data_IF_560889012725
#
_entry.id   IF_560889012725
#
_cell.length_a   1.000
_cell.length_b   1.000
_cell.length_c   1.000
_cell.angle_alpha   90.00
_cell.angle_beta   90.00
_cell.angle_gamma   90.00
#
_symmetry.space_group_name_H-M   'P 1'
#
loop_
_entity.id
_entity.type
_entity.pdbx_description
1 polymer ?
#
# COMPACT_ATOMS: atom_id res chain seq x y z
N UNK A 1 4.08 -16.01 9.85
CA UNK A 1 3.59 -15.09 9.12
C UNK A 1 3.64 -13.88 9.77
N UNK A 2 3.47 -12.71 8.08
CA UNK A 2 3.81 -11.68 7.90
C UNK A 2 2.19 -11.01 8.81
N UNK A 3 2.45 -10.09 9.43
CA UNK A 3 1.46 -9.14 9.51
C UNK A 3 1.20 -7.97 8.83
N UNK A 4 -0.14 -7.76 7.95
CA UNK A 4 -0.41 -7.25 7.04
C UNK A 4 -1.13 -6.31 7.61
N UNK A 5 -0.96 -3.93 8.19
CA UNK A 5 -1.64 -3.53 8.32
C UNK A 5 -2.17 -2.48 7.42
N UNK A 6 -3.57 -2.70 6.98
CA UNK A 6 -4.09 -1.48 6.32
C UNK A 6 -4.48 -0.56 6.95
N UNK A 7 -3.74 0.94 6.52
CA UNK A 7 -4.54 2.08 7.66
C UNK A 7 -5.51 2.68 6.69
N UNK A 8 -6.74 2.57 7.61
CA UNK A 8 -7.79 2.90 6.83
C UNK A 8 -8.42 4.26 7.32
N UNK A 9 -8.68 5.22 6.37
CA UNK A 9 -8.80 6.80 6.45
C UNK A 9 -10.19 6.87 6.28
N UNK A 10 -10.69 7.11 6.84
CA UNK A 10 -12.26 7.92 6.29
C UNK A 10 -12.28 8.06 4.83
N UNK A 11 -12.87 8.28 3.76
CA UNK A 11 -12.58 8.03 2.61
C UNK A 11 -11.97 7.43 1.46
N UNK A 12 -11.25 6.01 2.32
CA UNK A 12 -10.07 5.61 1.50
C UNK A 12 -10.61 4.61 0.37
N UNK A 13 -10.41 5.01 -0.77
CA UNK A 13 -10.90 4.14 -1.82
C UNK A 13 -10.67 2.64 -1.78
N UNK A 14 -12.18 2.28 -1.88
CA UNK A 14 -12.47 0.84 -1.83
C UNK A 14 -11.55 0.26 -2.30
N UNK A 15 -11.39 0.09 -3.73
CA UNK A 15 -10.53 -0.85 -4.35
C UNK A 15 -8.98 -0.68 -3.93
N UNK A 16 -8.58 0.36 -3.99
CA UNK A 16 -7.20 0.66 -3.43
C UNK A 16 -6.98 -0.58 -1.92
N UNK A 17 -7.80 -0.94 -0.99
CA UNK A 17 -8.14 -1.60 0.18
C UNK A 17 -8.64 -3.28 -0.33
N UNK A 18 -9.49 -3.51 -1.28
CA UNK A 18 -10.16 -4.97 -1.23
C UNK A 18 -8.84 -5.33 -2.08
N UNK A 19 -8.92 -5.26 -3.05
CA UNK A 19 -7.79 -5.70 -4.68
C UNK A 19 -6.50 -5.81 -3.89
N UNK A 20 -5.80 -5.34 -3.11
CA UNK A 20 -4.39 -6.00 -2.26
C UNK A 20 -5.15 -7.03 -1.31
N UNK A 21 -5.68 -6.85 -0.56
CA UNK A 21 -6.53 -7.69 0.44
C UNK A 21 -7.09 -9.21 0.07
N UNK A 22 -7.29 -9.11 -0.98
CA UNK A 22 -8.01 -10.28 -1.71
C UNK A 22 -6.87 -11.05 -2.22
N UNK A 23 -5.33 -10.38 -2.88
CA UNK A 23 -4.32 -11.05 -3.70
C UNK A 23 -3.96 -11.77 -2.62
N UNK A 24 -3.72 -10.94 -1.06
CA UNK A 24 -2.77 -11.83 0.14
C UNK A 24 -3.69 -12.86 0.59
N UNK A 25 -5.26 -12.46 0.95
CA UNK A 25 -6.26 -13.79 1.34
C UNK A 25 -6.08 -14.86 0.14
N UNK A 26 -6.65 -14.84 -0.98
CA UNK A 26 -5.81 -15.52 -1.71
C UNK A 26 -4.60 -16.38 -1.70
N UNK A 27 -3.67 -15.63 -1.71
CA UNK A 27 -2.30 -16.57 -1.39
C UNK A 27 -2.19 -17.48 -0.30
N UNK A 28 -2.96 -17.06 0.65
CA UNK A 28 -2.56 -18.01 1.73
C UNK A 28 -3.93 -18.70 1.49
N UNK A 29 -4.80 -19.01 0.93
CA UNK A 29 -5.97 -20.65 0.28
C UNK A 29 -5.38 -20.96 -0.63
N UNK A 30 -4.08 -20.74 -1.26
CA UNK A 30 -3.52 -21.31 -2.05
C UNK A 30 -2.33 -22.12 -1.26
N UNK A 31 -2.04 -21.43 -0.83
CA UNK A 31 -0.44 -22.27 0.76
C UNK A 31 -1.37 -23.31 1.52
N UNK A 32 -2.38 -23.03 1.87
CA UNK A 32 -3.26 -24.33 2.48
C UNK A 32 -3.53 -25.83 1.72
N UNK A 33 -3.96 -25.02 0.19
CA UNK A 33 -4.50 -25.95 -0.26
C UNK A 33 -3.39 -26.84 -0.78
N UNK A 34 -2.07 -26.65 -0.52
CA UNK A 34 -0.64 -26.96 -0.64
C UNK A 34 -0.13 -27.75 0.47
N UNK A 35 -1.14 -27.60 1.74
CA UNK A 35 -0.50 -28.09 2.96
C UNK A 35 0.48 -27.49 3.42
N UNK A 36 0.97 -25.85 3.60
CA UNK A 36 1.58 -25.12 3.58
C UNK A 36 0.99 -24.00 4.76
N UNK A 37 1.38 -23.87 5.41
CA UNK A 37 0.68 -22.83 6.73
C UNK A 37 0.67 -21.14 5.89
N UNK A 38 -0.52 -20.59 6.19
CA UNK A 38 -0.45 -19.35 5.95
C UNK A 38 0.64 -18.06 6.05
N UNK A 39 0.95 -17.33 4.62
CA UNK A 39 1.93 -16.61 4.69
C UNK A 39 1.67 -15.26 5.54
N UNK A 40 0.05 -14.83 5.71
CA UNK A 40 -0.20 -13.57 5.44
C UNK A 40 -1.41 -13.17 6.61
N UNK A 41 -1.54 -12.47 7.83
CA UNK A 41 -2.26 -12.03 8.86
C UNK A 41 -2.51 -10.84 8.33
N UNK A 42 -3.89 -10.46 7.55
CA UNK A 42 -4.47 -9.15 7.34
C UNK A 42 -5.29 -8.33 8.23
N UNK A 43 -4.53 -7.22 8.88
CA UNK A 43 -5.31 -6.66 9.83
C UNK A 43 -5.21 -5.15 9.35
N UNK A 44 -7.09 -4.72 10.07
CA UNK A 44 -7.48 -2.92 9.50
C UNK A 44 -7.42 -1.89 10.28
N UNK A 45 -6.50 -1.47 10.65
CA UNK A 45 -6.10 0.00 11.96
C UNK A 45 -7.01 1.15 11.48
N UNK A 46 -7.25 1.65 12.21
CA UNK A 46 -7.74 3.13 11.82
C UNK A 46 -7.69 3.59 13.40
N UNK A 47 -7.74 5.11 13.63
CA UNK A 47 -7.73 5.68 14.95
C UNK A 47 -9.09 5.86 15.25
N UNK A 48 -10.02 5.09 14.46
CA UNK A 48 -11.56 5.23 14.93
C UNK A 48 -12.14 3.62 14.46
N UNK A 49 -13.13 3.26 15.53
CA UNK A 49 -13.69 1.55 15.16
C UNK A 49 -14.20 1.42 13.83
N UNK A 50 -14.69 2.76 13.36
CA UNK A 50 -15.18 2.41 11.51
C UNK A 50 -15.32 3.56 10.68
N UNK A 51 -14.89 3.65 9.63
CA UNK A 51 -14.53 4.08 8.25
C UNK A 51 -15.73 4.23 7.90
N UNK A 52 -16.28 5.33 6.53
CA UNK A 52 -16.62 5.42 5.49
C UNK A 52 -15.78 5.45 4.40
N UNK A 53 -16.33 4.38 3.20
CA UNK A 53 -14.88 4.61 2.29
C UNK A 53 -15.59 5.47 1.12
N UNK A 54 -14.80 5.86 0.10
CA UNK A 54 -15.15 6.77 -1.06
C UNK A 54 -16.48 6.45 -1.89
N UNK A 55 -17.13 5.13 -1.71
CA UNK A 55 -18.25 4.91 -1.82
C UNK A 55 -19.21 4.87 -0.71
N UNK A 56 -19.13 4.79 -0.10
CA UNK A 56 -20.15 4.96 1.12
C UNK A 56 -20.39 4.41 1.91
N UNK A 57 -19.15 2.66 1.64
CA UNK A 57 -19.51 1.65 2.58
C UNK A 57 -18.88 1.77 4.01
N UNK A 58 -19.64 1.42 5.24
CA UNK A 58 -19.46 1.23 6.20
C UNK A 58 -18.39 0.05 6.48
N UNK A 59 -16.64 0.33 7.28
CA UNK A 59 -15.97 -0.46 7.74
C UNK A 59 -16.43 -0.39 9.04
N UNK A 60 -16.41 -1.19 9.32
CA UNK A 60 -16.86 -1.63 10.58
C UNK A 60 -15.80 -2.42 11.87
N UNK A 61 -15.53 -2.84 13.07
CA UNK A 61 -14.59 -3.61 13.74
C UNK A 61 -13.31 -3.63 13.95
N UNK A 62 -12.79 -1.98 12.93
CA UNK A 62 -11.17 -1.54 12.73
C UNK A 62 -10.74 -1.73 14.01
N UNK A 63 -9.14 -2.49 13.74
CA UNK A 63 -8.39 -2.25 14.84
C UNK A 63 -8.10 -0.99 15.39
N UNK A 64 -7.12 -0.36 17.07
CA UNK A 64 -6.79 0.82 16.97
C UNK A 64 -5.60 0.82 16.45
N UNK A 65 -4.44 1.81 16.06
CA UNK A 65 -3.60 1.99 15.43
C UNK A 65 -2.44 1.72 16.64
N UNK A 66 -1.49 0.85 16.48
CA UNK A 66 -1.05 0.22 17.09
C UNK A 66 0.35 0.90 18.21
N UNK A 67 0.54 1.29 19.39
CA UNK A 67 2.16 2.07 19.75
C UNK A 67 3.06 1.71 19.27
N UNK A 68 3.41 0.20 18.66
CA UNK A 68 4.78 -0.27 18.37
C UNK A 68 3.88 -1.12 17.15
N UNK A 69 4.78 -1.84 15.92
CA UNK A 69 4.51 -2.35 15.05
C UNK A 69 4.94 -4.09 15.24
N UNK A 70 4.23 -5.23 15.08
CA UNK A 70 4.26 -6.21 15.06
C UNK A 70 5.93 -6.76 14.70
N UNK A 71 6.79 -7.88 14.94
CA UNK A 71 7.75 -7.85 13.96
C UNK A 71 7.76 -8.22 12.66
N UNK A 72 8.34 -7.80 11.46
CA UNK A 72 8.44 -8.10 10.23
C UNK A 72 6.74 -7.58 9.35
N UNK A 73 6.25 -6.81 9.94
CA UNK A 73 5.28 -6.22 9.91
C UNK A 73 5.31 -5.36 8.83
N UNK A 74 4.19 -5.33 7.81
CA UNK A 74 3.80 -4.47 6.92
C UNK A 74 2.74 -3.56 6.71
N UNK A 75 2.69 -2.37 6.21
CA UNK A 75 1.62 -1.20 6.47
C UNK A 75 1.38 -0.69 5.23
N UNK A 76 0.15 -0.71 4.61
CA UNK A 76 -0.39 -0.41 3.57
C UNK A 76 -1.35 0.70 3.45
N UNK A 77 -0.51 1.50 2.63
CA UNK A 77 -1.63 3.18 2.47
C UNK A 77 -2.03 2.99 1.42
N UNK A 78 -3.56 3.20 1.41
CA UNK A 78 -4.71 3.55 0.31
C UNK A 78 -4.90 4.74 0.38
N UNK A 79 -4.74 5.17 -1.36
CA UNK A 79 -5.17 5.96 -1.98
C UNK A 79 -6.87 6.74 -1.27
N UNK A 80 -6.90 7.88 -1.84
CA UNK A 80 -8.75 8.58 -1.15
C UNK A 80 -8.61 9.91 -2.42
N UNK A 81 -10.10 9.83 -2.58
CA UNK A 81 -10.79 10.72 -3.39
C UNK A 81 -9.97 12.37 -2.81
N UNK A 82 -9.59 13.28 -4.05
CA UNK A 82 -9.89 14.71 -3.47
C UNK A 82 -8.75 15.24 -2.19
N UNK A 83 -7.48 14.54 -3.16
CA UNK A 83 -5.97 15.09 -2.34
C UNK A 83 -5.84 16.19 -2.19
N UNK A 84 -6.31 17.60 -3.19
CA UNK A 84 -6.71 18.80 -2.63
C UNK A 84 -7.17 19.63 -1.98
N UNK A 85 -6.89 18.74 -0.45
CA UNK A 85 -7.95 19.06 0.40
C UNK A 85 -7.30 20.85 1.50
N UNK A 86 -8.15 21.62 2.09
CA UNK A 86 -8.08 22.46 3.02
C UNK A 86 -7.54 21.74 4.22
N UNK A 87 -6.40 22.15 4.66
CA UNK A 87 -6.24 21.91 6.50
C UNK A 87 -7.50 21.15 7.20
N UNK A 88 -8.71 22.14 7.55
CA UNK A 88 -9.93 21.59 8.28
C UNK A 88 -10.47 20.17 7.56
N UNK A 89 -10.25 20.19 6.31
CA UNK A 89 -10.48 18.73 5.67
C UNK A 89 -9.77 17.66 5.63
N UNK A 90 -8.15 18.20 6.03
CA UNK A 90 -7.25 16.90 6.72
C UNK A 90 -7.15 16.76 8.11
N UNK A 91 -7.54 17.45 8.86
CA UNK A 91 -8.15 17.38 10.24
C UNK A 91 -9.33 16.51 10.33
N UNK A 92 -10.52 16.57 9.97
CA UNK A 92 -11.69 16.37 10.09
C UNK A 92 -11.37 14.57 9.12
N UNK A 93 -10.95 14.33 8.17
CA UNK A 93 -10.79 12.72 7.86
C UNK A 93 -9.74 12.07 8.18
N UNK A 94 -8.74 12.43 9.33
CA UNK A 94 -8.32 11.66 10.01
C UNK A 94 -6.74 11.37 9.60
N UNK A 95 -6.33 12.37 8.45
CA UNK A 95 -5.20 12.58 8.06
C UNK A 95 -3.58 12.77 8.65
N UNK A 96 -4.07 13.89 9.65
CA UNK A 96 -2.70 14.58 10.86
C UNK A 96 -2.90 13.32 11.57
N UNK A 97 -3.54 12.85 12.04
CA UNK A 97 -3.42 11.33 12.77
C UNK A 97 -2.46 10.82 12.20
N UNK A 98 -3.13 10.07 11.06
CA UNK A 98 -2.59 8.94 10.91
C UNK A 98 -0.84 9.48 10.27
N UNK A 99 -0.69 10.68 9.95
CA UNK A 99 0.89 11.28 9.77
C UNK A 99 1.82 11.69 10.79
N UNK A 100 1.01 11.24 11.92
CA UNK A 100 2.07 11.43 13.14
C UNK A 100 2.09 10.47 13.80
N UNK A 101 1.27 9.37 13.98
CA UNK A 101 1.29 7.76 14.10
C UNK A 101 2.34 7.24 13.13
N UNK A 102 2.19 7.51 11.50
CA UNK A 102 3.45 6.91 10.58
C UNK A 102 4.67 7.79 11.06
N UNK A 103 4.46 8.88 11.68
CA UNK A 103 6.30 9.87 11.39
C UNK A 103 6.77 8.92 12.86
N UNK A 104 6.07 8.78 14.09
CA UNK A 104 6.17 8.25 15.30
C UNK A 104 6.41 6.51 15.60
N UNK A 105 5.42 6.08 14.75
CA UNK A 105 5.84 4.93 14.94
C UNK A 105 6.73 3.80 13.78
N UNK A 106 5.94 4.10 12.69
CA UNK A 106 6.49 3.37 11.12
C UNK A 106 7.67 3.88 11.13
N UNK A 107 8.06 5.20 10.72
CA UNK A 107 9.12 5.42 10.27
C UNK A 107 10.11 5.15 10.99
N UNK A 108 10.57 5.10 11.94
CA UNK A 108 11.63 4.58 13.02
C UNK A 108 11.83 2.96 12.68
N UNK A 109 10.76 2.66 12.32
CA UNK A 109 10.51 0.63 12.44
C UNK A 109 11.08 0.51 11.09
N UNK A 110 10.64 1.46 9.79
CA UNK A 110 11.52 1.08 8.58
C UNK A 110 12.79 1.41 8.68
N UNK A 111 13.27 1.94 8.83
CA UNK A 111 14.86 2.18 9.28
C UNK A 111 15.52 0.89 9.65
N UNK A 112 14.89 -0.01 10.49
CA UNK A 112 15.10 -1.18 10.89
C UNK A 112 15.99 -2.65 9.90
N UNK A 113 16.98 -3.19 10.08
CA UNK A 113 17.38 -4.17 9.19
C UNK A 113 17.39 -5.16 10.02
N UNK A 114 16.83 -6.32 9.18
CA UNK A 114 17.27 -7.90 9.84
C UNK A 114 18.57 -8.38 10.06
N UNK A 115 19.41 -9.28 10.31
CA UNK A 115 20.92 -9.84 10.76
C UNK A 115 21.35 -9.65 9.44
N UNK A 116 20.18 -10.00 8.30
CA UNK A 116 20.59 -10.28 6.38
C UNK A 116 20.97 -8.86 6.23
N UNK A 117 20.70 -7.84 6.74
CA UNK A 117 21.29 -6.68 6.17
C UNK A 117 19.61 -6.09 5.22
N UNK A 118 18.38 -7.14 5.37
CA UNK A 118 17.33 -6.55 5.00
C UNK A 118 16.33 -5.59 5.21
N UNK A 119 15.28 -5.26 4.97
CA UNK A 119 14.16 -4.40 5.83
C UNK A 119 13.57 -5.01 6.65
N UNK A 120 13.59 -4.34 7.93
CA UNK A 120 12.75 -5.77 8.71
C UNK A 120 10.61 -5.42 8.49
N UNK A 121 10.90 -4.03 8.18
CA UNK A 121 9.43 -3.76 7.74
C UNK A 121 9.05 -2.98 6.33
N UNK A 122 7.91 -3.21 5.98
CA UNK A 122 7.64 -2.58 4.65
C UNK A 122 6.82 -1.41 4.47
N UNK A 123 6.80 -0.71 3.99
CA UNK A 123 5.79 0.21 3.58
C UNK A 123 5.04 0.25 1.91
N UNK A 124 3.93 -0.33 1.77
CA UNK A 124 3.47 -0.77 0.44
C UNK A 124 2.23 0.64 0.62
N UNK A 125 2.40 1.58 -0.39
CA UNK A 125 1.94 2.49 -0.87
C UNK A 125 1.21 2.05 -2.33
N UNK A 126 -0.37 2.63 -1.97
CA UNK A 126 -1.48 2.71 -3.31
C UNK A 126 -1.74 3.94 -3.49
N UNK A 127 -2.15 4.47 -5.25
CA UNK A 127 -2.13 5.47 -5.06
C UNK A 127 -1.77 6.50 -4.54
N UNK A 128 -2.98 7.22 -4.16
CA UNK A 128 -2.44 9.00 -3.22
C UNK A 128 -2.09 8.42 -2.05
N UNK A 129 -1.95 7.07 -1.48
CA UNK A 129 -1.48 6.67 -0.37
C UNK A 129 0.12 7.56 -0.34
N UNK A 130 0.88 7.03 -1.20
CA UNK A 130 2.17 7.98 -1.29
C UNK A 130 2.56 8.87 -0.96
N UNK A 131 1.30 9.79 -0.89
CA UNK A 131 1.73 11.35 -0.72
C UNK A 131 1.33 11.74 1.09
N UNK A 132 0.67 10.47 1.43
CA UNK A 132 0.71 10.65 2.44
C UNK A 132 2.03 9.85 3.29
N UNK A 133 2.24 9.04 2.84
CA UNK A 133 3.99 9.01 3.43
C UNK A 133 4.83 9.67 2.81
N UNK A 134 4.61 10.47 1.97
CA UNK A 134 5.58 11.82 1.70
C UNK A 134 5.50 12.89 3.13
N UNK A 135 4.24 13.33 3.33
CA UNK A 135 3.46 13.93 4.34
C UNK A 135 4.24 14.08 5.86
N UNK A 136 4.55 12.67 5.87
CA UNK A 136 4.98 11.42 7.36
C UNK A 136 6.07 11.97 7.27
N UNK A 137 7.12 11.87 6.01
CA UNK A 137 8.54 12.14 5.61
C UNK A 137 8.96 10.16 5.97
N UNK A 138 8.44 9.44 4.78
CA UNK A 138 9.00 7.93 5.17
C UNK A 138 9.86 7.92 3.86
N UNK A 139 9.70 8.84 2.90
CA UNK A 139 9.94 8.75 1.56
C UNK A 139 11.43 8.72 1.38
N UNK A 140 11.72 9.62 1.85
CA UNK A 140 13.41 10.52 1.66
C UNK A 140 14.05 10.23 0.16
N UNK A 141 15.24 9.84 0.06
CA UNK A 141 15.64 10.11 -1.14
C UNK A 141 15.50 8.99 -2.29
N UNK A 142 14.50 7.90 -2.23
CA UNK A 142 13.98 6.52 -2.58
C UNK A 142 13.58 6.83 -3.78
N UNK A 143 13.30 5.68 -4.52
CA UNK A 143 12.72 6.08 -5.87
C UNK A 143 10.85 5.60 -5.53
N UNK A 144 10.21 6.16 -6.41
CA UNK A 144 8.51 6.30 -5.64
C UNK A 144 7.45 6.44 -6.65
N UNK A 145 6.24 5.94 -6.79
CA UNK A 145 5.67 6.57 -8.22
C UNK A 145 4.18 6.75 -7.20
N UNK A 146 3.12 7.20 -7.66
CA UNK A 146 2.07 7.00 -7.62
C UNK A 146 1.04 7.46 -8.60
N UNK A 147 -0.28 8.19 -7.94
CA UNK A 147 -1.32 7.67 -9.49
C UNK A 147 -0.85 9.05 -10.69
N UNK A 148 -0.74 8.78 -12.14
CA UNK A 148 -0.42 9.93 -12.57
C UNK A 148 -0.89 11.21 -12.76
N UNK A 149 -2.18 11.32 -11.90
CA UNK A 149 -2.61 12.59 -12.02
C UNK A 149 -2.07 13.22 -10.69
N UNK A 150 -1.18 13.09 -9.69
CA UNK A 150 -0.40 12.84 -8.32
C UNK A 150 0.91 13.26 -8.67
N UNK A 151 1.71 13.32 -9.49
CA UNK A 151 2.87 13.14 -9.82
C UNK A 151 3.54 14.30 -9.43
N UNK A 152 3.61 15.42 -9.48
CA UNK A 152 3.61 17.18 -9.39
C UNK A 152 3.39 16.92 -7.73
N UNK A 153 2.07 16.41 -7.18
CA UNK A 153 2.08 17.17 -6.21
C UNK A 153 3.25 15.82 -5.07
N UNK A 154 3.80 14.97 -5.39
CA UNK A 154 4.45 14.03 -4.91
C UNK A 154 5.80 14.87 -5.15
N UNK A 155 6.14 14.71 -6.22
CA UNK A 155 7.60 16.03 -6.51
C UNK A 155 7.60 17.06 -5.14
N UNK A 156 6.30 18.18 -5.02
CA UNK A 156 6.40 18.86 -4.35
C UNK A 156 6.74 18.72 -2.90
N UNK A 157 6.06 17.50 -2.04
CA UNK A 157 6.00 17.08 -0.55
C UNK A 157 7.25 16.05 -0.43
N UNK A 158 7.72 15.39 -1.83
CA UNK A 158 8.92 14.84 -1.62
C UNK A 158 10.00 15.31 -2.68
N UNK A 159 10.54 16.34 -2.16
CA UNK A 159 11.38 17.08 -3.36
C UNK A 159 12.69 16.34 -3.34
N UNK A 160 13.13 15.43 -2.34
CA UNK A 160 14.65 14.76 -2.82
C UNK A 160 14.50 13.49 -3.50
N UNK A 161 12.87 12.72 -2.96
CA UNK A 161 12.71 11.68 -3.83
C UNK A 161 12.38 11.62 -5.46
N UNK A 162 13.31 10.52 -6.04
CA UNK A 162 13.15 10.26 -7.36
C UNK A 162 11.66 9.78 -7.73
N UNK A 163 10.98 10.93 -8.32
CA UNK A 163 10.00 10.61 -8.53
C UNK A 163 9.29 9.95 -10.07
N UNK A 164 8.74 8.54 -9.94
CA UNK A 164 8.63 7.99 -11.12
C UNK A 164 7.59 7.82 -11.69
N UNK A 165 8.14 8.51 -13.23
CA UNK A 165 6.41 8.77 -13.96
C UNK A 165 6.27 7.23 -14.63
N UNK A 166 4.97 7.19 -15.46
CA UNK A 166 4.48 6.03 -16.04
C UNK A 166 5.02 4.76 -15.77
N UNK A 167 5.42 4.07 -14.55
CA UNK A 167 5.47 2.63 -13.55
C UNK A 167 4.18 2.49 -13.15
N UNK A 168 3.64 1.41 -13.08
CA UNK A 168 2.69 0.92 -12.58
C UNK A 168 2.92 0.43 -10.79
N UNK A 169 4.40 0.28 -10.72
CA UNK A 169 4.62 0.29 -8.91
C UNK A 169 6.80 0.31 -9.16
N UNK A 170 6.78 1.08 -7.93
CA UNK A 170 8.23 0.77 -7.68
C UNK A 170 8.72 0.14 -6.74
N UNK A 171 9.62 -0.59 -6.86
CA UNK A 171 10.20 -0.72 -5.17
C UNK A 171 11.91 -0.44 -5.03
N UNK A 172 12.13 0.06 -3.70
CA UNK A 172 12.99 0.88 -3.50
C UNK A 172 13.27 0.63 -2.09
N UNK A 173 14.24 -0.19 -1.42
CA UNK A 173 14.46 -0.89 -0.08
C UNK A 173 12.86 -1.25 0.67
N UNK A 174 12.91 -0.42 1.93
CA UNK A 174 11.36 -0.76 2.16
C UNK A 174 9.85 -0.14 2.06
N UNK A 175 10.05 0.75 0.98
CA UNK A 175 8.88 1.33 0.80
C UNK A 175 8.75 1.00 -1.19
N UNK A 176 7.95 0.67 -1.09
CA UNK A 176 7.21 -0.03 -2.44
C UNK A 176 5.66 0.71 -2.41
N UNK A 177 6.31 1.31 -3.79
CA UNK A 177 4.54 2.25 -4.17
C UNK A 177 4.01 2.06 -5.42
N UNK A 178 2.67 2.10 -5.87
CA UNK A 178 2.08 1.74 -6.77
C UNK A 178 1.43 3.30 -7.40
N UNK A 179 0.88 2.69 -8.83
CA UNK A 179 -0.18 3.71 -9.56
C UNK A 179 -1.25 3.58 -8.74
N UNK A 180 -2.38 4.29 -9.75
CA UNK A 180 -4.03 4.14 -8.92
C UNK A 180 -4.55 2.54 -9.07
N UNK A 181 -5.79 2.38 -8.01
CA UNK A 181 -6.04 1.96 -8.06
C UNK A 181 -5.86 0.26 -8.09
N UNK A 182 -5.65 -0.48 -9.73
CA UNK A 182 -5.49 -1.80 -9.89
C UNK A 182 -4.22 -2.03 -9.61
N UNK A 183 -3.53 -1.11 -9.85
CA UNK A 183 -2.01 -0.93 -9.75
C UNK A 183 -1.57 -1.53 -8.12
N UNK A 184 -2.61 -1.58 -7.10
CA UNK A 184 -2.37 -2.13 -6.07
C UNK A 184 -2.70 -3.68 -5.83
N UNK A 185 -3.45 -4.01 -6.83
CA UNK A 185 -3.45 -5.48 -7.45
C UNK A 185 -1.94 -6.30 -7.67
N UNK A 186 -1.43 -5.76 -8.63
CA UNK A 186 -0.24 -5.40 -9.42
C UNK A 186 1.06 -5.64 -8.41
N UNK A 187 1.19 -4.37 -7.50
CA UNK A 187 2.10 -4.81 -6.42
C UNK A 187 1.40 -6.02 -5.36
N UNK A 188 0.28 -6.44 -5.10
CA UNK A 188 0.21 -7.15 -3.93
C UNK A 188 0.28 -8.79 -4.75
N UNK A 189 0.40 -8.40 -5.96
CA UNK A 189 0.98 -10.04 -6.81
C UNK A 189 2.54 -10.07 -6.92
N UNK A 190 2.93 -8.90 -7.09
CA UNK A 190 4.39 -8.82 -6.97
C UNK A 190 5.19 -8.97 -5.38
N UNK A 191 4.00 -8.64 -4.45
CA UNK A 191 4.88 -8.91 -2.73
C UNK A 191 4.23 -10.72 -2.70
N UNK A 192 3.08 -11.00 -3.01
CA UNK A 192 3.24 -12.77 -2.71
C UNK A 192 4.11 -13.77 -3.84
N UNK A 193 4.60 -13.04 -5.18
CA UNK A 193 5.72 -14.12 -5.36
C UNK A 193 7.00 -14.02 -4.68
N UNK A 194 7.46 -12.72 -4.37
CA UNK A 194 8.55 -12.41 -3.66
C UNK A 194 8.33 -13.36 -2.12
N UNK A 195 7.56 -13.29 -1.25
CA UNK A 195 7.18 -14.48 0.17
C UNK A 195 7.03 -15.77 -0.49
N UNK A 196 6.03 -15.99 -1.12
CA UNK A 196 5.28 -17.28 -1.81
C UNK A 196 5.42 -17.82 -2.75
N UNK A 197 6.42 -17.29 -3.50
CA UNK A 197 6.95 -17.78 -4.92
C UNK A 197 5.97 -17.73 -6.29
N UNK A 198 6.62 -17.95 -7.49
CA UNK A 198 6.06 -17.18 -8.62
C UNK A 198 4.51 -17.89 -8.93
N UNK A 199 4.73 -19.10 -8.70
CA UNK A 199 3.67 -20.37 -8.62
C UNK A 199 2.43 -19.89 -8.07
N UNK A 200 2.37 -19.46 -6.85
CA UNK A 200 1.40 -19.44 -5.69
C UNK A 200 1.00 -17.43 -6.52
N UNK A 201 1.87 -16.63 -6.90
CA UNK A 201 0.95 -15.52 -7.30
C UNK A 201 0.76 -15.42 -8.48
N UNK A 202 1.10 -16.49 -10.11
CA UNK A 202 0.29 -16.84 -10.68
C UNK A 202 -0.90 -17.62 -10.66
N UNK A 203 -1.29 -18.09 -9.55
CA UNK A 203 -2.60 -19.20 -9.32
C UNK A 203 -3.57 -18.30 -8.68
N UNK A 204 -3.36 -17.41 -7.60
CA UNK A 204 -3.70 -16.04 -7.46
C UNK A 204 -3.98 -15.00 -8.32
N UNK A 205 -3.51 -14.57 -9.19
CA UNK A 205 -3.49 -13.61 -10.38
C UNK A 205 -4.56 -14.62 -11.61
N UNK A 206 -5.08 -16.04 -11.61
CA UNK A 206 -5.36 -16.46 -12.69
C UNK A 206 -6.99 -16.68 -12.11
N UNK A 207 -7.36 -17.06 -10.27
CA UNK A 207 -8.43 -16.53 -9.19
C UNK A 207 -8.89 -15.14 -9.64
N UNK A 208 -7.93 -14.31 -9.66
CA UNK A 208 -8.48 -12.92 -9.75
C UNK A 208 -9.08 -12.85 -11.07
N UNK A 209 -8.72 -13.26 -12.12
CA UNK A 209 -9.30 -13.26 -13.56
C UNK A 209 -7.92 -11.93 -14.46
N UNK A 210 -6.92 -11.96 -13.80
CA UNK A 210 -5.94 -10.74 -14.07
C UNK A 210 -5.33 -11.33 -15.24
N UNK A 211 -5.95 -11.01 -16.64
CA UNK A 211 -5.52 -11.56 -17.41
C UNK A 211 -4.29 -11.15 -17.82
N UNK A 212 -3.18 -10.43 -17.49
CA UNK A 212 -1.87 -9.73 -17.51
C UNK A 212 -1.47 -9.13 -16.15
N UNK A 213 0.06 -9.64 -15.49
CA UNK A 213 0.27 -9.10 -14.43
C UNK A 213 1.35 -8.12 -15.17
N UNK A 214 1.25 -6.92 -14.50
CA UNK A 214 1.62 -5.72 -15.02
C UNK A 214 3.27 -6.18 -14.04
N UNK A 215 4.29 -5.41 -15.02
CA UNK A 215 5.53 -5.48 -13.95
C UNK A 215 5.96 -4.19 -13.83
N UNK A 216 6.64 -3.95 -12.72
CA UNK A 216 7.62 -2.17 -11.91
C UNK A 216 7.91 -1.64 -13.54
N UNK A 217 8.20 -2.13 -14.72
CA UNK A 217 8.53 -0.86 -15.70
C UNK A 217 7.60 -1.18 -16.97
N UNK A 218 6.31 -1.68 -16.53
CA UNK A 218 5.30 -1.52 -17.55
C UNK A 218 4.26 -0.08 -17.23
N UNK A 219 3.77 0.65 -18.12
CA UNK A 219 3.25 1.92 -18.15
C UNK A 219 2.12 2.09 -17.24
N UNK A 220 1.43 2.90 -16.81
CA UNK A 220 0.10 3.26 -16.24
C UNK A 220 -0.68 3.64 -17.29
N UNK A 221 -0.49 4.12 -17.97
CA UNK A 221 -1.14 4.30 -19.21
C UNK A 221 -1.41 3.13 -20.06
N UNK A 222 -2.46 2.96 -20.54
CA UNK A 222 -2.30 1.71 -21.50
C UNK A 222 -2.49 2.73 -23.11
N UNK A 223 -1.47 2.44 -24.01
CA UNK A 223 -0.62 2.70 -25.06
C UNK A 223 -2.28 3.25 -25.88
N UNK A 224 -3.45 2.29 -25.72
CA UNK A 224 -4.87 2.27 -26.65
C UNK A 224 -5.34 2.97 -26.71
N UNK A 225 -5.41 3.76 -25.03
CA UNK A 225 -6.36 4.92 -24.71
C UNK A 225 -5.45 6.61 -24.92
N UNK A 226 -4.78 6.81 -25.56
CA UNK A 226 -4.82 8.40 -25.92
C UNK A 226 -5.18 9.53 -25.38
N UNK A 227 -4.83 10.40 -24.68
CA UNK A 227 -5.34 11.26 -23.93
C UNK A 227 -5.58 12.60 -25.20
#
# INVERSE_FOLDING_TARGET
MIDILFLVLPETLLLDLAGPAEAFRLANQQLEGRGRPPAFNLRYVCAQAQATTSIGLRLADLEPLPDALPAGAWIVLMGRPGMQQTLPALQRNGWLGARHWLAKVVAPALALTTPAGQPAHRLLTVCCGTLLAADAGLIGRRQVTTHHEHLDTLAALAPQAQVCANRVFVVDGPVWSSAGITAGIDLALHCVGDVCGDAVAAAVAEIMVVFQRRGADDPQRSPRWPT
#
